data_IF_023357179863
#
_entry.id   IF_023357179863
#
_cell.length_a   1.000
_cell.length_b   1.000
_cell.length_c   1.000
_cell.angle_alpha   90.00
_cell.angle_beta   90.00
_cell.angle_gamma   90.00
#
_symmetry.space_group_name_H-M   'P 1'
#
loop_
_entity.id
_entity.type
_entity.pdbx_description
1 polymer ?
#
# COMPACT_ATOMS: atom_id res chain seq x y z
N UNK A 1 12.56 2.52 6.16
CA UNK A 1 12.31 2.20 7.08
C UNK A 1 12.82 0.81 7.58
N UNK A 2 13.12 0.82 8.50
CA UNK A 2 13.67 -0.82 9.37
C UNK A 2 12.45 -2.05 9.53
N UNK A 3 13.09 -2.81 9.24
CA UNK A 3 11.53 -4.14 9.49
C UNK A 3 11.33 -3.95 10.73
N UNK A 4 11.42 -3.31 12.03
CA UNK A 4 10.33 -3.17 12.86
C UNK A 4 9.41 -2.27 12.24
N UNK A 5 9.58 -1.22 11.48
CA UNK A 5 8.94 -0.37 11.04
C UNK A 5 7.56 -0.61 9.83
N UNK A 6 8.31 -1.94 9.78
CA UNK A 6 7.34 -2.98 8.57
C UNK A 6 6.10 -3.01 9.02
N UNK A 7 5.88 -3.27 10.72
CA UNK A 7 4.73 -3.89 11.71
C UNK A 7 4.83 -5.03 11.41
N UNK A 8 5.96 -6.05 11.40
CA UNK A 8 6.07 -7.49 11.37
C UNK A 8 5.53 -7.84 9.94
N UNK A 9 5.14 -7.33 9.01
CA UNK A 9 5.52 -7.76 7.68
C UNK A 9 6.60 -7.83 6.79
N UNK A 10 6.57 -9.39 6.33
CA UNK A 10 7.97 -9.91 6.45
C UNK A 10 8.56 -9.44 4.67
N UNK A 11 7.77 -9.07 3.79
CA UNK A 11 7.29 -8.65 3.00
C UNK A 11 7.37 -7.19 2.23
N UNK A 12 8.17 -6.49 1.62
CA UNK A 12 7.65 -5.64 0.84
C UNK A 12 5.50 -5.71 0.53
N UNK A 13 5.71 -6.65 -0.62
CA UNK A 13 4.49 -6.97 -0.71
C UNK A 13 2.97 -7.07 0.55
N UNK A 14 3.45 -7.67 1.48
CA UNK A 14 2.56 -7.83 2.39
C UNK A 14 2.23 -6.75 3.29
N UNK A 15 3.25 -6.04 3.14
CA UNK A 15 3.09 -4.36 4.05
C UNK A 15 2.53 -3.59 2.94
N UNK A 16 2.92 -3.33 1.60
CA UNK A 16 1.97 -2.25 0.87
C UNK A 16 0.52 -2.85 0.81
N UNK A 17 0.54 -4.36 1.27
CA UNK A 17 -1.31 -4.82 0.33
C UNK A 17 -2.23 -4.33 2.05
N UNK A 18 -1.52 -4.57 2.97
CA UNK A 18 -2.17 -4.04 4.46
C UNK A 18 -1.99 -2.02 4.20
N UNK A 19 -0.98 -1.60 4.14
CA UNK A 19 -1.15 0.15 4.03
C UNK A 19 -2.05 0.27 3.51
N UNK A 20 -2.12 -0.11 2.23
CA UNK A 20 -3.14 0.37 0.87
C UNK A 20 -4.85 -0.50 1.20
N UNK A 21 -5.09 -1.13 2.54
CA UNK A 21 -6.14 -1.82 2.86
C UNK A 21 -6.30 -1.06 4.42
N UNK A 22 -7.33 -0.31 3.99
CA UNK A 22 -7.65 0.03 5.51
C UNK A 22 -9.01 0.75 5.43
N UNK A 23 -9.56 1.23 6.73
CA UNK A 23 -11.02 2.11 6.95
C UNK A 23 -11.19 3.33 7.99
N UNK A 24 -11.49 3.79 7.59
CA UNK A 24 -11.45 5.23 8.78
C UNK A 24 -12.77 6.23 9.09
N UNK A 25 -13.26 6.48 10.43
CA UNK A 25 -14.50 7.32 10.25
C UNK A 25 -14.20 8.21 10.18
N UNK A 26 -14.98 9.36 9.38
CA UNK A 26 -14.90 10.85 9.04
C UNK A 26 -15.40 11.14 10.07
N UNK A 27 -14.72 12.83 10.43
CA UNK A 27 -15.76 13.98 11.17
C UNK A 27 -16.86 14.17 10.60
N UNK A 28 -17.73 14.06 11.29
CA UNK A 28 -19.50 14.00 10.69
C UNK A 28 -20.11 12.70 11.20
N UNK A 29 -19.20 11.24 10.53
CA UNK A 29 -20.04 10.50 10.83
C UNK A 29 -19.65 10.00 9.37
N UNK A 30 -20.24 8.48 9.08
CA UNK A 30 -19.55 7.77 7.86
C UNK A 30 -18.16 7.11 7.96
N UNK A 31 -18.10 6.66 6.95
CA UNK A 31 -16.93 5.68 6.86
C UNK A 31 -16.19 5.50 5.69
N UNK A 32 -14.53 6.26 5.46
CA UNK A 32 -13.98 5.77 4.18
C UNK A 32 -12.80 4.90 4.07
N UNK A 33 -12.69 4.43 3.15
CA UNK A 33 -11.30 3.26 2.97
C UNK A 33 -11.02 3.11 1.78
N UNK A 34 -10.39 2.01 1.73
CA UNK A 34 -9.37 1.37 0.41
C UNK A 34 -9.37 0.13 0.83
N UNK A 35 -9.36 -0.82 -0.60
CA UNK A 35 -9.15 -2.39 -0.45
C UNK A 35 -8.42 -2.58 -1.58
N UNK A 36 -7.30 -3.08 -1.01
CA UNK A 36 -6.85 -3.92 -2.21
C UNK A 36 -7.41 -5.20 -2.52
N UNK A 37 -7.40 -5.35 -4.20
CA UNK A 37 -8.23 -6.61 -4.37
C UNK A 37 -7.31 -7.43 -5.14
N UNK A 38 -6.53 -6.99 -5.57
CA UNK A 38 -5.25 -7.71 -6.17
C UNK A 38 -3.70 -7.33 -6.13
N UNK A 39 -2.35 -8.04 -6.21
CA UNK A 39 -1.25 -7.04 -6.10
C UNK A 39 -0.22 -8.14 -6.60
N UNK A 40 0.81 -7.44 -7.37
CA UNK A 40 2.03 -8.08 -7.61
C UNK A 40 3.35 -7.07 -6.93
N UNK A 41 4.56 -7.95 -6.89
CA UNK A 41 5.86 -7.33 -5.86
C UNK A 41 6.27 -7.92 -7.66
N UNK A 42 6.80 -7.12 -8.69
CA UNK A 42 7.71 -7.36 -9.68
C UNK A 42 9.14 -7.00 -9.45
N UNK A 43 10.13 -7.77 -10.09
CA UNK A 43 11.86 -7.46 -10.18
C UNK A 43 12.25 -6.75 -9.25
N UNK A 44 11.77 -7.07 -7.70
CA UNK A 44 12.24 -6.86 -7.10
C UNK A 44 12.22 -4.79 -6.27
N UNK A 45 11.04 -4.61 -7.19
CA UNK A 45 11.34 -2.91 -7.71
C UNK A 45 10.06 -2.08 -7.82
N UNK A 46 9.27 -2.90 -7.98
CA UNK A 46 8.10 -2.38 -8.23
C UNK A 46 6.61 -3.11 -7.87
N UNK A 47 5.81 -2.66 -7.05
CA UNK A 47 4.44 -2.96 -6.99
C UNK A 47 3.81 -2.97 -7.57
N UNK A 48 2.40 -3.07 -7.85
CA UNK A 48 1.60 -2.95 -9.03
C UNK A 48 -0.05 -3.36 -8.37
N UNK A 49 -0.98 -2.97 -8.25
CA UNK A 49 -2.00 -3.21 -7.40
C UNK A 49 -3.68 -2.86 -8.14
N UNK A 50 -4.61 -3.42 -7.92
CA UNK A 50 -6.10 -2.79 -8.12
C UNK A 50 -6.08 -2.73 -6.54
N UNK A 51 -6.87 -1.68 -6.13
CA UNK A 51 -7.76 -1.20 -5.11
C UNK A 51 -9.35 -0.39 -5.61
N UNK A 52 -9.98 -0.86 -4.64
CA UNK A 52 -11.19 -1.01 -4.43
C UNK A 52 -11.30 0.62 -3.46
N UNK A 53 -12.04 2.26 -4.22
CA UNK A 53 -12.03 2.98 -3.06
C UNK A 53 -13.70 2.82 -2.16
N UNK A 54 -13.66 2.81 -1.06
CA UNK A 54 -14.76 2.16 -0.15
C UNK A 54 -15.38 3.15 0.53
N UNK A 55 -16.34 4.02 0.44
CA UNK A 55 -17.28 4.74 0.91
C UNK A 55 -18.72 4.25 1.82
N UNK A 56 -18.86 4.34 2.94
CA UNK A 56 -20.34 3.60 3.66
C UNK A 56 -19.97 2.27 3.87
N UNK A 57 -19.23 1.81 3.35
CA UNK A 57 -19.57 0.00 3.23
C UNK A 57 -19.57 -0.35 2.02
N UNK A 58 -20.11 0.71 0.89
CA UNK A 58 -20.08 0.61 -0.48
C UNK A 58 -18.98 1.15 -1.19
N UNK A 59 -18.90 -0.11 -2.52
CA UNK A 59 -17.19 -0.05 -3.12
C UNK A 59 -17.77 1.17 -3.96
N UNK A 60 -17.13 2.41 -4.03
CA UNK A 60 -17.11 3.09 -5.01
C UNK A 60 -16.49 2.99 -6.81
N UNK A 61 -15.21 2.88 -6.93
CA UNK A 61 -14.56 2.85 -8.42
C UNK A 61 -13.22 1.84 -7.48
N UNK A 62 -12.64 1.33 -8.62
CA UNK A 62 -11.45 1.06 -8.61
C UNK A 62 -9.89 1.55 -9.12
N UNK A 63 -8.95 1.83 -8.78
CA UNK A 63 -7.85 2.23 -8.57
C UNK A 63 -6.81 1.76 -9.30
N UNK A 64 -6.18 2.11 -9.96
CA UNK A 64 -3.91 1.30 -10.48
C UNK A 64 -3.57 2.15 -9.07
N UNK A 65 -2.37 1.16 -8.58
CA UNK A 65 -1.64 1.61 -7.53
C UNK A 65 -0.32 1.19 -8.72
N UNK A 66 0.72 1.77 -8.27
CA UNK A 66 2.21 1.76 -8.58
C UNK A 66 2.81 2.56 -7.54
N UNK A 67 4.05 1.47 -6.80
CA UNK A 67 4.60 1.54 -5.96
C UNK A 67 6.12 1.23 -6.87
N UNK A 68 7.23 2.59 -6.66
CA UNK A 68 8.84 2.39 -6.67
C UNK A 68 8.86 1.71 -5.49
N UNK A 69 9.56 0.33 -5.02
CA UNK A 69 10.27 -0.18 -4.07
C UNK A 69 11.83 0.08 -4.14
N UNK A 70 12.37 0.29 -2.68
CA UNK A 70 13.39 -0.07 -2.36
C UNK A 70 13.52 -1.29 -1.14
N UNK A 71 13.97 -2.26 -1.33
CA UNK A 71 13.98 -3.76 -0.77
C UNK A 71 15.31 -3.88 -0.34
N UNK A 72 16.45 -4.05 0.66
CA UNK A 72 17.53 -5.06 0.96
C UNK A 72 17.21 -5.17 2.34
N UNK A 73 16.93 -6.57 2.36
CA UNK A 73 17.01 -6.77 3.58
C UNK A 73 18.33 -7.33 4.70
N UNK A 74 19.46 -7.07 3.87
CA UNK A 74 20.84 -6.79 4.45
C UNK A 74 21.67 -5.57 4.73
N UNK A 75 20.47 -4.66 4.68
CA UNK A 75 20.93 -3.39 4.52
C UNK A 75 21.67 -3.19 6.37
N UNK A 76 22.82 -2.79 6.26
CA UNK A 76 23.88 -2.77 7.17
C UNK A 76 23.35 -1.67 8.35
N UNK A 77 22.68 -0.62 7.61
CA UNK A 77 22.13 0.47 8.46
C UNK A 77 21.05 0.08 9.55
N UNK A 78 20.17 -0.92 8.61
CA UNK A 78 19.02 -1.11 9.02
C UNK A 78 17.91 -0.51 8.55
N UNK A 79 17.79 0.03 7.83
CA UNK A 79 16.81 0.37 6.74
C UNK A 79 16.72 -0.08 5.47
N UNK A 80 16.24 -1.54 5.23
CA UNK A 80 15.56 -2.41 4.88
C UNK A 80 14.68 -1.80 3.53
N UNK A 81 14.09 -1.06 3.65
CA UNK A 81 12.47 -1.22 3.04
C UNK A 81 12.52 0.66 2.84
N UNK A 82 11.82 0.90 1.63
CA UNK A 82 11.36 2.24 1.03
C UNK A 82 10.24 2.48 0.25
N UNK A 83 9.40 2.77 0.05
CA UNK A 83 8.58 3.15 -1.11
C UNK A 83 8.21 4.70 -1.68
N UNK A 84 7.71 4.45 -2.56
CA UNK A 84 7.46 6.11 -3.19
C UNK A 84 6.02 5.01 -4.08
N UNK A 85 4.70 5.96 -3.99
CA UNK A 85 3.74 5.81 -4.45
C UNK A 85 3.67 7.09 -6.01
N UNK A 86 3.16 6.80 -6.92
CA UNK A 86 2.67 7.71 -7.70
C UNK A 86 0.99 7.78 -7.42
N UNK A 87 1.12 9.37 -7.33
CA UNK A 87 -0.37 9.85 -7.16
C UNK A 87 -0.73 9.43 -8.30
N UNK A 88 -1.92 9.67 -8.40
CA UNK A 88 -3.05 8.85 -9.28
C UNK A 88 -3.18 9.75 -10.60
N UNK A 89 -2.87 9.28 -12.01
CA UNK A 89 -2.78 10.32 -12.96
C UNK A 89 -4.17 10.41 -13.12
N UNK A 90 -4.40 11.63 -12.80
CA UNK A 90 -5.87 12.11 -13.55
C UNK A 90 -5.82 12.85 -14.93
N UNK A 91 -6.35 12.39 -15.81
CA UNK A 91 -6.19 12.79 -17.14
C UNK A 91 -7.55 13.75 -17.25
#
# INVERSE_FOLDING_TARGET
MTSAGMGGHATPKAYLDAQFTYSRTLDGGGTRGMRVIDSAFVGNRVWYAAAEIIQDGEVQYVIALVCLVKWNPGAKDGYVFGYKDSAPLWR
#
